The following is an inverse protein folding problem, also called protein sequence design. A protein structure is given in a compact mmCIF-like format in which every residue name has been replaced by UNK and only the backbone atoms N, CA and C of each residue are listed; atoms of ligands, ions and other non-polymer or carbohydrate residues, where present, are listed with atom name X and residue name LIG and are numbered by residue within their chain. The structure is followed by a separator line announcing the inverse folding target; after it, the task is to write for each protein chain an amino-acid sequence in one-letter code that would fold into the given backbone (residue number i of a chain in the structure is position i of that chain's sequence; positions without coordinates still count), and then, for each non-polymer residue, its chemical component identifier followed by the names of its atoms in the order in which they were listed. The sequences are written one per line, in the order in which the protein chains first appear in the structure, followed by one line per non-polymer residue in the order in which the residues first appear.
data_IF_346620050407
#
_entry.id   IF_346620050407
#
_cell.length_a   1.000
_cell.length_b   1.000
_cell.length_c   1.000
_cell.angle_alpha   90.00
_cell.angle_beta   90.00
_cell.angle_gamma   90.00
#
_symmetry.space_group_name_H-M   'P 1'
#
loop_
_entity.id
_entity.type
_entity.pdbx_description
1 polymer ?
#
# COMPACT_ATOMS: atom_id res chain seq x y z
N UNK A 1 -0.30 -20.38 -5.97
CA UNK A 1 -0.87 -19.11 -5.71
C UNK A 1 -1.75 -19.48 -4.12
N UNK A 2 -1.14 -18.16 -3.40
CA UNK A 2 -0.85 -18.78 -2.23
C UNK A 2 -2.47 -17.60 -1.60
N UNK A 3 -3.41 -18.07 -1.27
CA UNK A 3 -4.84 -17.08 -0.73
C UNK A 3 -4.01 -16.50 0.53
N UNK A 4 -3.95 -15.01 0.55
CA UNK A 4 -3.71 -13.66 0.64
C UNK A 4 -5.06 -14.57 2.42
N UNK A 5 -4.42 -14.50 3.59
CA UNK A 5 -5.19 -14.90 4.81
C UNK A 5 -6.44 -13.65 4.83
N UNK A 6 -7.47 -13.91 4.70
CA UNK A 6 -8.67 -12.76 5.20
C UNK A 6 -8.47 -12.52 6.82
N UNK A 7 -8.06 -11.71 7.27
CA UNK A 7 -7.91 -10.68 8.55
C UNK A 7 -9.22 -9.71 8.34
N UNK A 8 -10.03 -10.31 9.18
CA UNK A 8 -11.05 -9.30 9.01
C UNK A 8 -11.40 -7.86 9.90
N UNK A 9 -10.15 -7.29 9.88
CA UNK A 9 -9.63 -6.17 10.56
C UNK A 9 -8.78 -5.40 9.59
N UNK A 10 -8.39 -5.83 8.52
CA UNK A 10 -7.49 -5.12 7.64
C UNK A 10 -8.11 -4.22 6.91
N UNK A 11 -7.80 -2.83 7.03
CA UNK A 11 -8.49 -1.91 5.30
C UNK A 11 -7.52 -2.21 4.76
N UNK A 12 -8.74 -2.52 3.53
CA UNK A 12 -8.06 -1.82 2.21
C UNK A 12 -7.28 -0.56 2.19
N UNK A 13 -5.68 -0.63 1.64
CA UNK A 13 -5.60 0.78 1.74
C UNK A 13 -4.99 0.74 -0.02
N UNK A 14 -5.29 1.99 -0.50
CA UNK A 14 -4.94 2.20 -1.93
C UNK A 14 -3.57 2.91 -1.82
N UNK A 15 -2.66 2.71 -2.28
CA UNK A 15 -0.90 3.60 -2.49
C UNK A 15 -1.06 3.60 -4.11
N UNK A 16 -1.19 5.03 -3.82
CA UNK A 16 -0.75 5.27 -5.52
C UNK A 16 0.80 5.95 -5.59
N UNK A 17 1.74 5.37 -6.20
CA UNK A 17 3.13 6.32 -6.32
C UNK A 17 3.70 6.25 -7.89
N UNK A 18 4.25 6.58 -8.18
CA UNK A 18 5.35 6.97 -8.91
C UNK A 18 6.45 5.96 -9.19
N UNK A 19 6.05 5.33 -10.42
CA UNK A 19 7.11 3.71 -10.14
C UNK A 19 8.18 3.62 -12.30
N UNK A 20 9.26 3.97 -12.22
CA UNK A 20 9.39 3.41 -13.39
C UNK A 20 8.97 4.48 -14.58
N UNK A 21 8.59 5.69 -14.28
CA UNK A 21 8.03 6.69 -14.96
C UNK A 21 6.44 6.54 -15.53
N UNK A 22 5.57 6.05 -14.63
CA UNK A 22 4.02 5.54 -14.87
C UNK A 22 4.11 5.95 -13.43
N UNK A 23 2.69 6.54 -12.95
CA UNK A 23 1.91 6.05 -12.30
C UNK A 23 1.51 4.45 -11.77
N UNK A 24 1.91 3.93 -10.73
CA UNK A 24 1.69 2.74 -10.61
C UNK A 24 0.83 2.77 -8.88
N UNK A 25 -0.76 1.79 -9.05
CA UNK A 25 -1.36 1.93 -7.69
C UNK A 25 -1.17 0.70 -7.53
N UNK A 26 -1.35 0.38 -5.92
CA UNK A 26 -1.64 -1.20 -5.77
C UNK A 26 -2.08 -1.29 -4.16
N UNK A 27 -3.28 -1.63 -3.84
CA UNK A 27 -3.94 -2.34 -2.87
C UNK A 27 -3.33 -3.11 -2.06
N UNK A 28 -3.22 -2.73 -0.53
CA UNK A 28 -2.68 -3.84 0.56
C UNK A 28 -3.41 -3.49 2.37
N UNK A 29 -3.78 -4.66 2.52
CA UNK A 29 -4.21 -4.74 3.59
C UNK A 29 -3.59 -4.24 4.60
N UNK A 30 -3.97 -3.42 5.74
CA UNK A 30 -3.22 -2.67 6.77
C UNK A 30 -4.28 -2.54 7.75
N UNK A 31 -4.03 -2.40 9.14
CA UNK A 31 -4.84 -1.99 9.53
C UNK A 31 -4.71 -0.28 9.97
N UNK A 32 -3.48 -0.36 9.69
CA UNK A 32 -3.15 1.59 9.90
C UNK A 32 -2.16 2.06 8.64
N UNK A 33 -3.02 3.22 8.20
CA UNK A 33 -1.89 4.03 7.52
C UNK A 33 -0.15 4.23 7.09
N UNK A 34 0.07 3.81 9.11
CA UNK A 34 1.52 3.75 9.55
C UNK A 34 2.40 2.96 8.75
N UNK A 35 0.99 1.27 8.80
CA UNK A 35 1.76 -0.06 8.00
C UNK A 35 1.87 0.16 6.83
N UNK A 36 0.82 0.51 6.39
CA UNK A 36 0.96 0.78 5.10
C UNK A 36 2.11 1.07 4.10
N UNK A 37 2.38 2.24 5.24
CA UNK A 37 4.07 3.27 4.84
C UNK A 37 5.16 2.27 5.17
N UNK A 38 5.18 1.67 6.20
CA UNK A 38 5.92 0.75 6.65
C UNK A 38 6.52 -0.34 5.51
N UNK A 39 5.39 -1.00 5.23
CA UNK A 39 5.01 -2.22 4.14
C UNK A 39 5.55 -1.39 2.84
N UNK A 40 5.62 -0.23 2.44
CA UNK A 40 5.83 0.35 1.71
C UNK A 40 7.31 0.64 1.52
N UNK A 41 7.75 1.34 2.51
CA UNK A 41 9.11 1.31 2.59
C UNK A 41 10.01 0.53 2.75
N UNK A 42 9.52 -0.80 3.13
CA UNK A 42 10.13 -2.42 3.48
C UNK A 42 10.13 -3.03 2.21
N UNK A 43 9.53 -2.62 1.35
CA UNK A 43 9.60 -2.99 -0.08
C UNK A 43 10.68 -2.14 -1.27
N UNK A 44 11.43 -1.75 -0.02
CA UNK A 44 12.90 -0.49 -0.83
C UNK A 44 12.02 0.61 -1.78
N UNK A 45 10.64 0.88 -1.59
CA UNK A 45 9.66 1.81 -2.64
C UNK A 45 10.15 3.26 -1.45
N UNK A 46 10.52 4.24 -2.10
CA UNK A 46 10.82 5.73 -1.76
C UNK A 46 9.54 6.51 -1.45
N UNK A 47 9.42 7.01 -0.24
CA UNK A 47 8.60 7.95 0.01
C UNK A 47 8.18 8.81 -0.62
N UNK A 48 9.25 9.21 -1.68
CA UNK A 48 9.42 10.51 -2.73
C UNK A 48 8.38 10.15 -3.95
N UNK A 49 8.22 8.91 -3.91
CA UNK A 49 7.64 8.28 -5.03
C UNK A 49 5.55 8.21 -4.82
N UNK A 50 5.82 8.41 -3.22
CA UNK A 50 4.28 8.04 -2.97
C UNK A 50 3.65 9.25 -3.32
N UNK A 51 2.49 9.19 -4.00
CA UNK A 51 1.30 10.02 -4.26
C UNK A 51 0.21 10.30 -3.31
N UNK A 52 -0.19 9.23 -3.09
CA UNK A 52 -1.24 9.35 -2.19
C UNK A 52 -1.20 7.76 -1.44
N UNK A 53 -1.80 7.57 0.25
CA UNK A 53 -2.14 6.69 0.46
C UNK A 53 -3.58 7.01 1.32
N UNK A 54 -4.54 6.43 0.30
CA UNK A 54 -5.72 6.25 0.94
C UNK A 54 -6.53 5.25 1.43
N UNK A 55 -7.01 5.05 2.55
CA UNK A 55 -7.96 3.79 3.12
C UNK A 55 -9.15 3.90 1.53
N UNK A 56 -9.76 2.52 0.42
CA UNK A 56 -10.38 2.62 0.19
C UNK A 56 -11.59 2.30 1.51
N UNK A 57 -12.40 3.22 1.44
CA UNK A 57 -13.22 3.59 2.61
C UNK A 57 -15.04 3.24 1.95
#
# INVERSE_FOLDING_TARGET
MAAIPEHPSDLEYELCYFDDGSITTITIFVHNRQEAMNWYVSEGKHINDLYSIRPDE
#
